data_IF_803237435805
#
_entry.id   IF_803237435805
#
_cell.length_a   1.000
_cell.length_b   1.000
_cell.length_c   1.000
_cell.angle_alpha   90.00
_cell.angle_beta   90.00
_cell.angle_gamma   90.00
#
_symmetry.space_group_name_H-M   'P 1'
#
loop_
_entity.id
_entity.type
_entity.pdbx_description
1 polymer ?
#
# COMPACT_ATOMS: atom_id res chain seq x y z
N UNK A 1 -20.05 -30.21 -5.05
CA UNK A 1 -18.85 -29.99 -3.41
C UNK A 1 -18.80 -28.75 -3.12
N UNK A 2 -18.15 -27.61 -4.25
CA UNK A 2 -17.57 -26.38 -3.84
C UNK A 2 -19.10 -25.28 -3.28
N UNK A 3 -20.60 -25.66 -3.86
CA UNK A 3 -21.62 -24.99 -3.43
C UNK A 3 -22.14 -25.42 -2.28
N UNK A 4 -21.76 -26.29 -1.82
CA UNK A 4 -22.87 -26.83 -0.42
C UNK A 4 -21.52 -26.81 0.41
N UNK A 5 -20.14 -26.78 0.72
CA UNK A 5 -19.26 -26.24 1.27
C UNK A 5 -19.76 -24.56 1.51
N UNK A 6 -19.91 -23.37 0.62
CA UNK A 6 -20.06 -22.27 0.88
C UNK A 6 -21.47 -21.79 1.67
N UNK A 7 -22.38 -22.56 1.29
CA UNK A 7 -23.97 -22.95 2.22
C UNK A 7 -23.56 -22.97 3.41
N UNK A 8 -22.38 -23.68 4.07
CA UNK A 8 -22.14 -24.27 5.39
C UNK A 8 -21.44 -23.46 5.96
N UNK A 9 -20.76 -22.50 5.41
CA UNK A 9 -19.47 -21.40 5.98
C UNK A 9 -20.49 -20.08 6.39
N UNK A 10 -21.63 -19.55 5.54
CA UNK A 10 -22.42 -18.81 5.30
C UNK A 10 -23.45 -19.15 6.55
N UNK A 11 -23.75 -20.30 6.70
CA UNK A 11 -24.82 -20.45 8.10
C UNK A 11 -24.09 -20.70 9.54
N UNK A 12 -23.04 -21.08 9.34
CA UNK A 12 -22.09 -20.92 10.40
C UNK A 12 -21.81 -19.43 11.03
N UNK A 13 -21.21 -19.08 10.05
CA UNK A 13 -20.79 -17.24 10.35
C UNK A 13 -22.45 -16.32 10.62
N UNK A 14 -23.92 -16.24 10.04
CA UNK A 14 -25.01 -16.45 10.39
C UNK A 14 -25.19 -16.82 12.23
N UNK A 15 -24.97 -18.05 12.32
CA UNK A 15 -25.26 -18.62 13.21
C UNK A 15 -24.12 -17.90 14.63
N UNK A 16 -22.99 -18.01 14.33
CA UNK A 16 -22.05 -17.12 14.95
C UNK A 16 -22.76 -15.70 15.62
N UNK A 17 -22.87 -15.27 14.70
CA UNK A 17 -23.22 -13.68 14.81
C UNK A 17 -24.62 -13.43 15.35
N UNK A 18 -25.47 -14.66 15.80
CA UNK A 18 -27.17 -14.79 16.20
C UNK A 18 -26.58 -15.09 17.33
N UNK A 19 -25.64 -15.85 17.77
CA UNK A 19 -25.45 -16.53 19.57
C UNK A 19 -24.58 -14.98 19.88
N UNK A 20 -23.73 -14.30 19.16
CA UNK A 20 -23.59 -13.06 20.00
C UNK A 20 -24.88 -12.18 20.34
N UNK A 21 -25.21 -11.65 19.12
CA UNK A 21 -26.31 -10.73 19.95
C UNK A 21 -27.58 -11.50 20.64
N UNK A 22 -27.61 -12.17 20.95
CA UNK A 22 -28.81 -12.91 22.00
C UNK A 22 -28.23 -13.09 23.36
N UNK A 23 -26.94 -12.69 23.57
CA UNK A 23 -26.09 -13.30 24.85
C UNK A 23 -26.17 -14.87 24.96
N UNK A 24 -26.35 -15.56 24.69
CA UNK A 24 -26.03 -17.11 24.78
C UNK A 24 -24.77 -17.63 24.43
N UNK A 25 -24.00 -16.95 24.60
CA UNK A 25 -22.30 -17.43 24.79
C UNK A 25 -22.42 -18.51 26.09
N UNK A 26 -22.46 -19.35 25.54
CA UNK A 26 -21.93 -20.79 27.04
C UNK A 26 -20.64 -20.98 26.60
N UNK A 27 -19.63 -21.18 27.51
CA UNK A 27 -18.15 -22.34 27.42
C UNK A 27 -18.46 -23.19 26.66
N UNK A 28 -19.37 -24.07 26.72
CA UNK A 28 -19.21 -25.41 25.86
C UNK A 28 -18.97 -25.33 24.77
N UNK A 29 -19.02 -24.45 23.84
CA UNK A 29 -18.65 -24.11 22.22
C UNK A 29 -17.22 -24.16 22.10
N UNK A 30 -16.36 -23.33 22.98
CA UNK A 30 -14.86 -23.48 23.22
C UNK A 30 -14.53 -25.10 23.06
N UNK A 31 -15.02 -25.99 24.22
CA UNK A 31 -15.03 -26.93 24.76
C UNK A 31 -15.29 -28.17 23.02
N UNK A 32 -15.90 -28.27 22.18
CA UNK A 32 -16.55 -28.38 21.28
C UNK A 32 -15.45 -28.42 20.07
N UNK A 33 -14.43 -27.24 19.73
CA UNK A 33 -13.89 -27.15 18.81
C UNK A 33 -12.48 -26.71 18.69
N UNK A 34 -12.29 -27.50 19.66
CA UNK A 34 -10.61 -27.53 21.01
C UNK A 34 -10.92 -29.00 21.72
N UNK A 35 -10.49 -30.23 21.47
CA UNK A 35 -10.25 -31.33 22.04
C UNK A 35 -9.10 -30.34 24.03
N UNK A 36 -10.15 -29.79 24.67
CA UNK A 36 -9.60 -29.01 26.15
C UNK A 36 -8.51 -29.98 26.75
N UNK A 37 -7.19 -29.26 26.52
CA UNK A 37 -6.35 -30.20 27.27
C UNK A 37 -6.52 -29.73 28.88
N UNK A 38 -6.75 -30.64 29.78
CA UNK A 38 -6.78 -30.88 31.17
C UNK A 38 -5.93 -29.95 31.70
N UNK A 39 -6.05 -28.70 32.15
CA UNK A 39 -5.37 -27.67 32.94
C UNK A 39 -6.00 -26.06 32.31
N UNK A 40 -6.50 -25.69 31.13
CA UNK A 40 -6.82 -24.40 30.85
C UNK A 40 -7.60 -23.61 31.55
N UNK A 41 -7.46 -22.59 32.06
CA UNK A 41 -8.71 -21.52 32.54
C UNK A 41 -9.43 -21.51 31.42
N UNK A 42 -10.97 -21.52 31.13
CA UNK A 42 -11.73 -21.00 30.85
C UNK A 42 -11.62 -19.58 29.96
N UNK A 43 -10.86 -18.40 30.76
CA UNK A 43 -10.39 -17.34 30.04
C UNK A 43 -8.92 -16.89 28.63
N UNK A 44 -8.49 -18.55 29.32
CA UNK A 44 -7.46 -18.86 28.00
C UNK A 44 -7.36 -19.34 26.70
N UNK A 45 -8.83 -20.34 27.19
CA UNK A 45 -9.59 -20.72 25.76
C UNK A 45 -10.13 -20.33 24.99
N UNK A 46 -10.64 -19.17 25.93
CA UNK A 46 -11.43 -17.95 25.09
C UNK A 46 -10.56 -17.25 24.53
N UNK A 47 -9.48 -16.77 25.00
CA UNK A 47 -8.31 -16.00 24.38
C UNK A 47 -7.79 -16.65 23.19
N UNK A 48 -7.59 -17.98 23.31
CA UNK A 48 -6.68 -18.86 21.90
C UNK A 48 -8.10 -19.25 20.66
N UNK A 49 -9.55 -19.57 21.17
CA UNK A 49 -10.34 -19.39 20.08
C UNK A 49 -10.65 -18.35 19.17
N UNK A 50 -11.17 -16.98 20.15
CA UNK A 50 -10.88 -15.20 19.43
C UNK A 50 -9.53 -15.06 18.34
N UNK A 51 -8.34 -15.03 19.23
CA UNK A 51 -6.94 -15.25 18.43
C UNK A 51 -7.26 -16.20 16.90
N UNK A 52 -7.35 -17.45 16.92
CA UNK A 52 -7.31 -18.32 16.08
C UNK A 52 -8.64 -17.65 15.12
N UNK A 53 -9.99 -17.47 15.30
CA UNK A 53 -10.92 -16.63 14.42
C UNK A 53 -10.65 -15.52 13.31
N UNK A 54 -10.10 -14.37 14.68
CA UNK A 54 -9.30 -13.39 13.91
C UNK A 54 -8.38 -14.06 13.13
N UNK A 55 -7.14 -14.26 13.06
CA UNK A 55 -6.26 -14.77 12.14
C UNK A 55 -6.50 -15.81 10.79
N UNK A 56 -7.71 -16.36 11.12
CA UNK A 56 -8.36 -16.89 9.61
C UNK A 56 -9.48 -15.69 8.88
N UNK A 57 -9.94 -14.66 9.89
CA UNK A 57 -10.46 -13.74 8.67
C UNK A 57 -9.46 -12.57 8.15
N UNK A 58 -8.26 -12.39 8.84
CA UNK A 58 -6.85 -11.89 8.49
C UNK A 58 -6.69 -12.57 7.18
N UNK A 59 -6.10 -13.93 7.54
CA UNK A 59 -5.80 -14.30 6.02
C UNK A 59 -6.79 -14.53 4.81
N UNK A 60 -8.17 -14.40 4.95
CA UNK A 60 -8.87 -14.62 4.11
C UNK A 60 -9.08 -13.21 3.48
N UNK A 61 -8.93 -11.95 4.26
CA UNK A 61 -8.71 -10.79 3.89
C UNK A 61 -7.94 -10.41 3.17
N UNK A 62 -6.92 -11.19 3.20
CA UNK A 62 -5.37 -10.87 2.43
C UNK A 62 -5.48 -11.66 1.30
N UNK A 63 -6.22 -12.83 1.41
CA UNK A 63 -6.56 -13.41 0.36
C UNK A 63 -7.45 -13.13 -0.63
N UNK A 64 -8.64 -12.39 -0.06
CA UNK A 64 -8.96 -11.64 -1.18
C UNK A 64 -8.44 -10.37 -1.62
N UNK A 65 -7.88 -9.28 -1.06
CA UNK A 65 -6.73 -8.45 -1.56
C UNK A 65 -6.18 -8.65 -2.66
N UNK A 66 -4.98 -9.83 -2.46
CA UNK A 66 -4.32 -10.34 -3.58
C UNK A 66 -5.04 -10.45 -4.83
N UNK A 67 -6.11 -11.50 -4.19
CA UNK A 67 -7.42 -12.04 -5.88
C UNK A 67 -7.68 -10.55 -6.35
N UNK A 68 -7.87 -9.99 -5.82
CA UNK A 68 -8.93 -8.28 -6.53
C UNK A 68 -7.01 -7.54 -6.92
N UNK A 69 -6.27 -7.56 -6.60
CA UNK A 69 -5.36 -6.72 -7.21
C UNK A 69 -4.24 -7.51 -8.58
N UNK A 70 -4.20 -9.02 -8.50
CA UNK A 70 -4.29 -9.87 -9.58
C UNK A 70 -5.72 -9.37 -10.73
N UNK A 71 -6.83 -9.46 -10.07
CA UNK A 71 -7.69 -9.16 -11.04
C UNK A 71 -7.62 -7.82 -11.62
N UNK A 72 -7.29 -6.64 -11.13
CA UNK A 72 -6.81 -5.62 -11.99
C UNK A 72 -5.54 -5.51 -12.57
N UNK A 73 -4.49 -6.40 -12.23
CA UNK A 73 -3.33 -6.44 -13.27
C UNK A 73 -3.70 -6.91 -14.53
N UNK A 74 -4.98 -7.99 -14.65
CA UNK A 74 -5.38 -8.53 -15.94
C UNK A 74 -6.31 -7.60 -16.88
N UNK A 75 -7.46 -6.74 -15.88
CA UNK A 75 -8.50 -6.08 -16.31
C UNK A 75 -6.83 -4.67 -17.12
N UNK A 76 -5.79 -4.22 -16.64
CA UNK A 76 -5.25 -3.19 -16.70
C UNK A 76 -4.42 -3.83 -18.19
N UNK A 77 -4.15 -4.61 -18.17
CA UNK A 77 -3.46 -5.59 -19.48
C UNK A 77 -3.88 -5.57 -20.54
N UNK A 78 -5.24 -6.14 -20.76
CA UNK A 78 -6.53 -6.06 -21.40
C UNK A 78 -6.81 -4.34 -22.02
N UNK A 79 -7.10 -3.33 -21.16
CA UNK A 79 -6.96 -2.07 -21.40
C UNK A 79 -6.16 -1.91 -22.48
N UNK A 80 -4.72 -2.09 -21.76
CA UNK A 80 -3.27 -1.34 -22.76
C UNK A 80 -3.30 -1.79 -23.95
N UNK A 81 -3.38 -3.06 -24.25
CA UNK A 81 -3.63 -4.29 -25.61
C UNK A 81 -4.47 -3.74 -26.02
N UNK A 82 -5.65 -3.21 -25.53
CA UNK A 82 -6.62 -2.98 -26.74
C UNK A 82 -6.88 -1.63 -27.07
N UNK A 83 -6.15 -0.50 -26.26
CA UNK A 83 -5.72 0.87 -26.65
C UNK A 83 -4.22 0.93 -27.46
N UNK A 84 -3.45 0.00 -27.18
CA UNK A 84 -2.70 -0.35 -28.52
C UNK A 84 -2.89 -0.79 -29.81
N UNK A 85 -4.24 -1.59 -30.13
CA UNK A 85 -4.73 -2.09 -31.16
C UNK A 85 -5.21 -1.00 -31.78
N UNK A 86 -6.48 0.21 -30.91
CA UNK A 86 -7.22 1.05 -31.60
C UNK A 86 -6.11 2.28 -32.25
N UNK A 87 -4.78 2.02 -31.93
CA UNK A 87 -4.03 3.42 -32.19
C UNK A 87 -4.54 4.97 -32.13
N UNK A 88 -4.70 5.03 -30.47
CA UNK A 88 -5.65 5.79 -29.92
C UNK A 88 -4.50 6.63 -28.95
N UNK A 89 -3.88 7.80 -29.12
CA UNK A 89 -3.12 8.08 -28.14
C UNK A 89 -1.07 8.10 -28.33
N UNK A 90 -0.21 7.90 -28.25
CA UNK A 90 1.40 7.67 -28.17
C UNK A 90 0.93 7.10 -26.22
N UNK A 91 0.53 8.11 -25.54
CA UNK A 91 0.57 7.91 -24.06
C UNK A 91 -0.76 6.92 -23.50
N UNK A 92 -1.27 5.94 -22.83
CA UNK A 92 -1.56 5.33 -22.43
C UNK A 92 -1.56 4.86 -21.36
N UNK A 93 -2.81 4.97 -20.14
CA UNK A 93 -3.02 4.54 -18.94
C UNK A 93 -4.19 3.84 -18.84
N UNK A 94 -4.37 3.17 -17.68
CA UNK A 94 -5.30 2.80 -17.07
C UNK A 94 -6.19 3.69 -16.96
N UNK A 95 -7.28 2.94 -16.02
CA UNK A 95 -8.39 4.42 -15.54
C UNK A 95 -8.03 4.33 -14.03
N UNK A 96 -7.77 3.37 -13.53
CA UNK A 96 -6.69 3.86 -12.11
C UNK A 96 -5.04 4.42 -12.06
N UNK A 97 -5.12 4.94 -13.65
CA UNK A 97 -4.03 5.96 -13.44
C UNK A 97 -2.88 5.27 -13.72
N UNK A 98 -2.71 3.70 -14.13
CA UNK A 98 -1.83 2.74 -14.49
C UNK A 98 -0.87 2.85 -15.07
N UNK A 99 0.40 3.09 -16.20
CA UNK A 99 0.79 3.35 -17.10
C UNK A 99 1.13 2.40 -18.06
N UNK A 100 0.60 2.42 -19.38
CA UNK A 100 0.49 1.12 -20.55
C UNK A 100 2.12 1.01 -20.76
N UNK A 101 2.42 -0.30 -21.93
CA UNK A 101 4.24 -0.21 -21.87
C UNK A 101 4.24 0.87 -23.05
N UNK A 102 3.70 1.06 -23.72
CA UNK A 102 4.14 2.87 -24.61
C UNK A 102 4.24 3.65 -23.94
N UNK A 103 3.55 4.15 -22.81
CA UNK A 103 4.13 5.59 -21.65
C UNK A 103 5.49 5.25 -20.94
N UNK A 104 5.89 3.64 -20.74
CA UNK A 104 7.03 3.19 -20.19
C UNK A 104 8.27 3.32 -21.09
N UNK A 105 7.94 3.75 -22.09
CA UNK A 105 9.37 3.58 -23.29
C UNK A 105 9.42 4.93 -23.28
N UNK A 106 9.04 6.08 -23.13
CA UNK A 106 9.15 6.88 -23.01
C UNK A 106 9.85 8.03 -22.83
N UNK A 107 10.92 9.02 -22.55
CA UNK A 107 11.84 9.65 -21.76
C UNK A 107 11.22 10.48 -20.48
N UNK A 108 9.77 9.92 -20.24
CA UNK A 108 9.02 10.98 -18.92
C UNK A 108 9.42 10.23 -17.86
N UNK A 109 9.65 8.92 -17.84
CA UNK A 109 10.57 8.48 -16.46
C UNK A 109 11.66 9.10 -15.55
N UNK A 110 11.05 10.27 -14.61
CA UNK A 110 12.20 10.79 -14.21
C UNK A 110 12.82 10.53 -13.18
N UNK A 111 14.07 9.71 -13.29
CA UNK A 111 14.87 9.57 -12.14
C UNK A 111 15.63 10.62 -11.59
N UNK A 112 15.88 10.90 -10.26
CA UNK A 112 16.57 11.55 -10.06
C UNK A 112 17.80 11.00 -8.86
N UNK A 113 18.86 10.27 -9.30
CA UNK A 113 20.06 9.84 -9.53
C UNK A 113 20.11 11.02 -7.56
N UNK A 114 20.41 12.19 -7.72
CA UNK A 114 21.20 12.94 -6.41
C UNK A 114 19.85 12.77 -5.54
N UNK A 115 18.98 12.74 -5.70
CA UNK A 115 17.87 12.22 -4.44
C UNK A 115 17.57 10.59 -4.16
N UNK A 116 18.42 9.60 -4.92
CA UNK A 116 18.23 8.37 -4.66
C UNK A 116 19.58 8.01 -3.82
N UNK A 117 20.64 8.62 -3.61
CA UNK A 117 21.68 8.52 -3.18
C UNK A 117 21.32 9.76 -1.56
N UNK A 118 20.43 10.70 -1.20
CA UNK A 118 19.97 11.79 -0.38
C UNK A 118 19.20 10.04 0.18
N UNK A 119 18.43 9.31 -0.15
CA UNK A 119 17.18 8.80 0.09
C UNK A 119 17.91 7.28 0.39
N UNK A 120 18.64 6.46 0.25
CA UNK A 120 19.48 5.31 0.36
C UNK A 120 20.34 5.99 2.27
N UNK A 121 20.65 7.39 2.04
CA UNK A 121 21.16 7.51 3.35
C UNK A 121 19.93 7.53 4.08
N UNK A 122 19.19 8.66 4.27
CA UNK A 122 18.11 8.70 5.08
C UNK A 122 17.67 7.20 5.46
N UNK A 123 17.16 6.38 4.45
CA UNK A 123 16.50 4.71 5.00
C UNK A 123 17.89 3.84 4.98
N UNK A 124 19.15 4.21 5.66
CA UNK A 124 20.00 3.79 6.62
C UNK A 124 19.83 2.85 7.46
N UNK A 125 19.77 1.10 6.98
CA UNK A 125 19.24 0.12 7.89
C UNK A 125 17.71 -0.26 8.25
N UNK A 126 17.16 0.49 7.25
CA UNK A 126 15.83 0.37 7.45
C UNK A 126 15.12 -0.41 6.30
N UNK A 127 14.02 -0.89 6.29
CA UNK A 127 13.30 -1.88 5.26
C UNK A 127 12.31 -0.30 4.87
N UNK A 128 11.98 -0.02 3.32
CA UNK A 128 11.52 0.39 2.29
C UNK A 128 10.36 -0.39 1.69
N UNK A 129 9.24 0.53 1.24
CA UNK A 129 7.91 -0.05 0.59
C UNK A 129 8.29 0.94 -0.58
N UNK A 130 7.89 1.03 -1.96
CA UNK A 130 8.42 1.75 -2.71
C UNK A 130 6.93 1.63 -3.66
N UNK A 131 5.71 2.72 -3.42
CA UNK A 131 4.82 2.77 -4.15
C UNK A 131 4.99 3.37 -5.49
N UNK A 132 4.60 2.91 -6.41
CA UNK A 132 5.13 3.57 -7.87
C UNK A 132 6.58 3.68 -7.86
N UNK A 133 7.15 2.66 -7.82
CA UNK A 133 8.38 2.63 -8.51
C UNK A 133 9.25 3.00 -9.97
N UNK A 134 8.42 3.13 -10.45
CA UNK A 134 8.17 2.71 -11.88
C UNK A 134 9.24 1.64 -12.99
N UNK A 135 9.95 1.66 -13.32
CA UNK A 135 11.00 0.37 -13.72
C UNK A 135 11.88 -0.27 -13.18
N UNK A 136 12.00 0.19 -11.77
CA UNK A 136 12.61 0.24 -11.04
C UNK A 136 14.02 0.88 -10.58
N UNK A 137 14.05 1.93 -11.33
CA UNK A 137 15.21 2.83 -11.44
C UNK A 137 15.91 3.44 -9.63
N UNK A 138 14.93 3.97 -9.33
CA UNK A 138 15.07 4.15 -7.40
C UNK A 138 15.62 2.52 -6.81
N UNK A 139 14.82 1.47 -6.84
CA UNK A 139 15.24 0.46 -6.50
C UNK A 139 16.52 0.17 -6.67
N UNK A 140 17.07 0.43 -7.82
CA UNK A 140 18.49 -0.24 -8.28
C UNK A 140 19.45 0.44 -7.56
N UNK A 141 19.81 2.12 -7.59
CA UNK A 141 20.16 3.18 -7.78
C UNK A 141 20.55 2.72 -5.99
N UNK A 142 19.38 3.14 -5.31
CA UNK A 142 19.67 2.91 -3.42
C UNK A 142 19.78 1.35 -3.02
N UNK A 143 19.80 0.56 -3.12
CA UNK A 143 20.09 -0.83 -3.44
C UNK A 143 21.99 -1.54 -3.49
N UNK A 144 22.36 -0.41 -4.40
CA UNK A 144 23.55 -0.25 -4.73
C UNK A 144 24.59 0.09 -4.03
N UNK A 145 23.95 1.31 -3.11
CA UNK A 145 24.23 1.80 -1.86
C UNK A 145 24.84 0.81 -0.76
N UNK A 146 24.36 -0.03 -0.51
CA UNK A 146 24.38 -1.42 0.28
C UNK A 146 23.71 -0.42 1.29
N UNK A 147 23.39 0.55 1.89
CA UNK A 147 22.83 1.33 3.40
C UNK A 147 21.41 0.64 3.79
N UNK A 148 20.51 0.64 2.71
CA UNK A 148 19.23 -0.09 2.88
C UNK A 148 18.98 -1.55 3.40
N UNK A 149 18.48 -1.85 4.26
CA UNK A 149 18.26 -3.12 4.68
C UNK A 149 17.31 -3.98 3.76
N UNK A 150 16.33 -3.41 3.55
CA UNK A 150 15.51 -4.10 2.27
C UNK A 150 14.55 -3.00 1.45
N UNK A 151 14.66 -3.15 0.44
CA UNK A 151 13.98 -2.52 -0.45
C UNK A 151 12.84 -3.25 -1.74
N UNK A 152 11.43 -3.10 -1.08
CA UNK A 152 10.68 -4.10 -2.12
C UNK A 152 9.89 -2.67 -2.91
N UNK A 153 9.67 -3.13 -4.61
CA UNK A 153 8.96 -2.09 -5.12
C UNK A 153 7.66 -2.61 -5.83
N UNK A 154 6.90 -1.97 -6.09
CA UNK A 154 5.36 -1.89 -6.51
C UNK A 154 5.49 -0.60 -7.63
N UNK A 155 4.07 -1.05 -8.43
CA UNK A 155 3.84 -0.07 -9.77
C UNK A 155 2.40 -0.38 -9.96
N UNK A 156 1.63 0.48 -10.18
CA UNK A 156 0.46 0.27 -10.74
C UNK A 156 0.41 0.27 -12.62
N UNK A 157 1.69 0.40 -13.08
CA UNK A 157 1.39 -0.29 -14.50
C UNK A 157 1.21 -1.48 -14.70
N UNK A 158 0.31 -2.01 -15.33
CA UNK A 158 -0.45 -3.72 -15.48
C UNK A 158 0.83 -4.44 -15.97
N UNK A 159 1.96 -3.90 -16.96
CA UNK A 159 3.30 -4.56 -17.45
C UNK A 159 4.37 -4.08 -16.73
N UNK A 160 4.27 -3.67 -15.24
CA UNK A 160 5.77 -3.34 -14.83
C UNK A 160 6.99 -4.38 -14.01
N UNK A 161 6.19 -5.79 -13.89
CA UNK A 161 7.00 -6.79 -13.70
C UNK A 161 7.72 -7.19 -15.22
N UNK A 162 7.01 -6.99 -16.21
CA UNK A 162 7.52 -7.48 -17.27
C UNK A 162 8.39 -6.58 -17.86
N UNK A 163 8.72 -5.09 -17.79
CA UNK A 163 9.30 -4.14 -17.87
C UNK A 163 10.36 -3.95 -16.81
N UNK A 164 10.09 -4.32 -15.71
CA UNK A 164 11.39 -4.77 -14.49
C UNK A 164 12.40 -5.52 -14.54
N UNK A 165 11.98 -6.85 -15.09
CA UNK A 165 12.45 -7.81 -15.08
C UNK A 165 12.05 -8.59 -13.84
N UNK A 166 10.66 -8.59 -13.38
CA UNK A 166 10.77 -9.12 -11.92
C UNK A 166 10.87 -7.93 -10.75
N UNK A 167 11.79 -7.28 -10.95
CA UNK A 167 12.48 -6.40 -9.38
C UNK A 167 10.97 -5.62 -9.30
N UNK A 168 10.62 -4.91 -9.64
CA UNK A 168 8.95 -4.49 -9.68
C UNK A 168 7.70 -5.49 -9.61
N UNK A 169 6.81 -5.27 -8.56
CA UNK A 169 5.95 -5.91 -8.28
C UNK A 169 4.59 -5.17 -8.85
N UNK A 170 3.46 -5.72 -9.08
CA UNK A 170 2.49 -4.91 -9.13
C UNK A 170 1.57 -4.57 -8.28
N UNK A 171 0.75 -3.47 -8.08
CA UNK A 171 0.08 -2.84 -6.64
C UNK A 171 -0.61 -1.83 -7.23
N UNK A 172 -1.85 -2.10 -7.22
CA UNK A 172 -2.60 -0.87 -7.59
C UNK A 172 -3.14 -0.63 -6.28
N UNK A 173 -3.13 0.54 -6.22
CA UNK A 173 -3.52 1.95 -5.20
C UNK A 173 -4.71 1.73 -5.06
N UNK A 174 -5.60 2.10 -6.30
CA UNK A 174 -7.07 2.60 -6.14
C UNK A 174 -7.84 1.41 -5.44
N UNK A 175 -7.42 0.17 -4.96
CA UNK A 175 -8.16 -0.65 -4.10
C UNK A 175 -7.45 -1.21 -2.93
N UNK A 176 -8.05 -1.30 -1.88
CA UNK A 176 -7.60 -1.67 -0.60
C UNK A 176 -6.67 -2.75 -0.64
N UNK A 177 -5.77 -2.66 -0.25
CA UNK A 177 -4.41 -3.77 -0.17
C UNK A 177 -4.01 -4.00 1.32
N UNK A 178 -3.73 -5.26 1.24
CA UNK A 178 -3.74 -6.24 2.67
C UNK A 178 -2.95 -7.10 2.30
N UNK A 179 -2.38 -7.52 3.30
CA UNK A 179 -0.79 -8.61 3.80
C UNK A 179 0.20 -8.64 2.70
N UNK A 180 0.53 -7.18 2.19
CA UNK A 180 1.71 -6.43 2.19
C UNK A 180 2.66 -6.41 3.74
N UNK A 181 3.95 -6.65 3.26
CA UNK A 181 4.85 -6.23 4.65
C UNK A 181 4.48 -4.96 5.24
N UNK A 182 4.50 -4.91 6.55
CA UNK A 182 4.95 -3.47 6.98
C UNK A 182 6.53 -2.93 6.83
N UNK A 183 6.61 -2.07 6.69
CA UNK A 183 7.91 -1.11 6.29
C UNK A 183 8.28 -0.42 7.14
N UNK A 184 9.49 -0.12 7.56
CA UNK A 184 10.21 1.12 8.38
C UNK A 184 9.30 2.45 7.44
N UNK A 185 9.90 2.49 6.21
CA UNK A 185 9.50 3.55 6.09
C UNK A 185 8.32 3.46 4.09
N UNK A 186 7.37 3.94 3.74
CA UNK A 186 6.68 4.11 2.69
C UNK A 186 7.49 4.77 1.73
N UNK A 187 7.43 5.30 0.44
CA UNK A 187 8.08 5.70 -0.52
C UNK A 187 7.33 6.03 -1.63
N UNK A 188 6.40 6.83 -1.83
CA UNK A 188 5.67 7.17 -3.16
C UNK A 188 5.64 8.25 -4.01
N UNK A 189 6.55 8.41 -5.05
CA UNK A 189 6.83 9.69 -5.65
C UNK A 189 5.87 9.69 -6.61
N UNK A 190 5.31 10.67 -7.24
CA UNK A 190 4.85 11.15 -8.16
C UNK A 190 3.84 10.67 -9.01
N UNK A 191 3.15 9.50 -8.22
CA UNK A 191 1.93 8.65 -8.37
C UNK A 191 0.51 9.26 -7.56
N UNK A 192 0.62 10.25 -7.24
CA UNK A 192 -1.06 10.42 -6.02
C UNK A 192 -1.93 11.17 -7.37
N UNK A 193 -0.98 12.13 -7.87
CA UNK A 193 -1.65 13.18 -9.00
C UNK A 193 -1.94 12.28 -10.19
N UNK A 194 -1.61 10.89 -10.39
CA UNK A 194 -2.62 10.28 -11.51
C UNK A 194 -3.54 9.17 -10.91
N UNK A 195 -3.79 8.88 -9.55
CA UNK A 195 -4.78 8.31 -9.05
C UNK A 195 -6.21 9.32 -8.56
N UNK A 196 -7.39 8.82 -9.66
CA UNK A 196 -8.41 9.74 -9.62
C UNK A 196 -8.72 9.88 -8.23
N UNK A 197 -9.80 11.41 -7.95
CA UNK A 197 -9.79 12.00 -6.48
C UNK A 197 -10.74 11.04 -5.75
N UNK A 198 -11.57 9.61 -6.60
CA UNK A 198 -12.50 9.58 -5.83
C UNK A 198 -12.06 7.93 -5.21
N UNK A 199 -10.71 7.83 -5.69
CA UNK A 199 -9.81 6.67 -5.00
C UNK A 199 -8.51 7.36 -3.60
N UNK A 200 -8.79 8.44 -3.73
CA UNK A 200 -7.68 9.10 -2.68
C UNK A 200 -7.28 8.52 -1.83
N UNK A 201 -8.21 8.73 -0.51
CA UNK A 201 -8.89 7.86 0.64
C UNK A 201 -8.08 6.49 0.82
N UNK A 202 -8.17 5.46 -0.06
CA UNK A 202 -7.87 4.26 -0.72
C UNK A 202 -6.42 4.55 -0.48
N UNK A 203 -5.85 5.53 -1.35
CA UNK A 203 -4.50 5.17 -1.34
C UNK A 203 -4.07 5.69 -0.30
N UNK A 204 -4.13 6.78 -0.02
CA UNK A 204 -3.85 6.81 1.72
C UNK A 204 -3.57 6.30 2.68
N UNK A 205 -4.60 5.29 2.97
CA UNK A 205 -5.05 4.24 3.69
C UNK A 205 -4.12 2.92 3.45
N UNK A 206 -3.83 3.05 1.81
CA UNK A 206 -2.47 1.83 1.78
C UNK A 206 -1.49 2.28 2.35
N UNK A 207 -0.75 3.83 1.83
CA UNK A 207 0.29 3.90 2.41
C UNK A 207 0.39 4.01 3.78
N UNK A 208 -0.27 4.43 4.68
CA UNK A 208 -0.52 4.36 5.95
C UNK A 208 -0.34 3.10 6.45
N UNK A 209 -1.31 2.59 6.12
CA UNK A 209 -0.94 0.62 6.64
C UNK A 209 0.10 0.04 6.88
N UNK A 210 0.93 0.37 5.52
CA UNK A 210 2.01 -0.39 5.36
C UNK A 210 3.53 0.13 6.27
N UNK A 211 3.12 2.01 6.41
CA UNK A 211 3.93 2.78 6.90
C UNK A 211 4.57 2.60 8.66
N UNK A 212 5.50 1.84 9.01
CA UNK A 212 5.69 1.78 10.53
C UNK A 212 5.91 3.09 11.08
N UNK A 213 7.13 3.60 10.83
CA UNK A 213 7.66 4.94 10.92
C UNK A 213 7.14 6.08 10.63
N UNK A 214 7.45 6.29 9.02
CA UNK A 214 6.98 7.22 8.35
C UNK A 214 6.91 7.12 6.83
N UNK A 215 6.71 8.11 5.98
CA UNK A 215 6.45 8.33 4.43
C UNK A 215 7.13 9.19 4.10
N UNK A 216 7.82 9.64 2.71
CA UNK A 216 8.32 9.88 2.01
C UNK A 216 7.44 10.02 0.90
N UNK A 217 6.33 11.07 0.65
CA UNK A 217 5.51 11.39 -0.39
C UNK A 217 5.85 12.62 -1.67
N UNK A 218 5.63 12.28 -2.92
CA UNK A 218 5.46 13.34 -3.48
C UNK A 218 4.01 13.69 -4.34
N UNK A 219 3.27 14.77 -4.92
CA UNK A 219 2.48 15.03 -5.20
C UNK A 219 2.19 16.23 -6.09
N UNK A 220 1.83 16.30 -6.97
CA UNK A 220 1.49 17.33 -7.94
C UNK A 220 0.65 18.49 -7.30
N UNK A 221 1.44 19.26 -7.74
CA UNK A 221 0.62 21.23 -6.87
C UNK A 221 -0.27 21.18 -8.50
N UNK A 222 -1.48 21.81 -8.00
CA UNK A 222 -1.96 22.50 -8.73
C UNK A 222 -1.76 23.53 -10.09
N UNK A 223 -2.35 23.34 -11.23
CA UNK A 223 -1.49 24.05 -12.24
C UNK A 223 -0.08 23.26 -13.03
N UNK A 224 0.40 22.24 -11.99
CA UNK A 224 1.59 21.67 -12.24
C UNK A 224 0.76 20.57 -13.85
N UNK A 225 1.62 21.12 -14.69
CA UNK A 225 1.36 20.19 -16.38
C UNK A 225 2.35 18.93 -15.92
N UNK A 226 1.33 17.42 -16.40
CA UNK A 226 1.81 16.48 -16.60
C UNK A 226 1.41 15.47 -17.30
N UNK A 227 1.74 14.29 -17.40
CA UNK A 227 1.08 13.21 -18.25
C UNK A 227 0.00 12.89 -17.42
N UNK A 228 -1.43 12.61 -18.32
CA UNK A 228 -2.22 11.63 -17.02
C UNK A 228 -2.32 12.70 -15.89
N UNK A 229 -2.64 13.70 -15.34
CA UNK A 229 -2.49 14.48 -14.19
C UNK A 229 -3.90 14.82 -13.88
N UNK A 230 -4.96 13.75 -12.97
CA UNK A 230 -6.10 13.67 -12.67
C UNK A 230 -6.41 14.63 -11.64
N UNK A 231 -5.40 14.28 -10.38
CA UNK A 231 -5.69 14.84 -9.18
C UNK A 231 -4.48 15.72 -8.52
N UNK A 232 -3.99 16.81 -9.02
CA UNK A 232 -3.48 17.97 -8.39
C UNK A 232 -4.08 18.31 -7.11
N UNK A 233 -2.70 18.27 -5.66
CA UNK A 233 -2.93 18.90 -4.57
C UNK A 233 -2.38 20.25 -3.99
N UNK A 234 -2.84 20.96 -3.34
CA UNK A 234 -1.67 21.77 -2.85
C UNK A 234 -1.30 21.23 -1.46
N UNK A 235 -0.05 21.39 -1.13
CA UNK A 235 0.85 21.01 -0.02
C UNK A 235 0.06 20.93 1.12
N UNK A 236 -0.76 21.96 1.23
CA UNK A 236 -1.52 22.27 2.72
C UNK A 236 -2.66 21.26 2.79
N UNK A 237 -3.07 20.67 1.52
CA UNK A 237 -4.43 19.98 1.72
C UNK A 237 -3.32 18.85 1.73
N UNK A 238 -2.61 18.18 1.48
CA UNK A 238 -1.76 16.93 1.58
C UNK A 238 -1.53 16.99 2.93
N UNK A 239 -0.80 18.11 3.59
CA UNK A 239 -0.57 17.76 4.91
C UNK A 239 -1.90 17.93 5.97
N UNK A 240 -3.03 18.33 5.67
CA UNK A 240 -4.08 18.03 6.10
C UNK A 240 -4.83 16.64 6.16
N UNK A 241 -4.58 16.53 4.88
CA UNK A 241 -5.54 14.78 5.14
C UNK A 241 -4.31 13.71 5.27
N UNK A 242 -3.30 14.15 5.76
CA UNK A 242 -2.23 12.92 6.06
C UNK A 242 -2.44 13.26 7.83
N UNK A 243 -2.25 14.00 8.23
CA UNK A 243 -2.41 14.62 10.11
C UNK A 243 -3.46 14.26 10.31
N UNK A 244 -4.89 14.14 9.86
CA UNK A 244 -5.85 13.71 9.91
C UNK A 244 -6.11 11.45 10.28
N UNK A 245 -4.97 11.34 9.71
CA UNK A 245 -4.64 9.91 9.71
C UNK A 245 -3.27 9.26 10.65
N UNK A 246 -2.87 10.83 11.62
CA UNK A 246 -2.13 10.24 12.85
C UNK A 246 -0.34 10.08 11.80
N UNK A 247 0.14 10.96 10.41
CA UNK A 247 1.32 10.97 9.81
C UNK A 247 1.68 12.40 9.86
N UNK A 248 2.49 12.81 10.96
CA UNK A 248 2.67 14.26 11.02
C UNK A 248 3.78 14.88 10.34
N UNK A 249 3.81 15.96 9.34
CA UNK A 249 4.23 16.57 8.84
C UNK A 249 5.79 17.19 9.20
N UNK A 250 6.65 16.44 8.70
CA UNK A 250 8.34 16.84 9.25
C UNK A 250 8.73 18.23 8.62
N UNK A 251 8.53 19.36 8.62
CA UNK A 251 9.59 20.49 7.78
C UNK A 251 10.91 20.02 7.37
N UNK A 252 11.59 19.53 8.81
CA UNK A 252 12.86 19.68 8.70
C UNK A 252 13.80 18.42 7.78
N UNK A 253 13.12 17.50 8.01
CA UNK A 253 13.25 16.49 7.17
C UNK A 253 12.75 16.44 5.45
N UNK A 254 11.60 17.30 5.76
CA UNK A 254 11.10 17.46 4.01
C UNK A 254 12.22 18.69 3.21
N UNK A 255 12.62 19.80 4.31
CA UNK A 255 13.75 20.58 3.10
C UNK A 255 15.58 19.55 3.39
N UNK A 256 15.50 19.00 3.94
CA UNK A 256 16.69 17.61 4.13
C UNK A 256 16.53 16.81 2.68
N UNK A 257 15.60 16.71 2.73
CA UNK A 257 15.46 15.51 1.37
C UNK A 257 15.53 16.30 -0.10
N UNK A 258 14.43 17.13 0.78
CA UNK A 258 14.33 18.28 -0.80
C UNK A 258 15.87 19.03 -1.70
N UNK A 259 16.53 19.32 -0.84
CA UNK A 259 17.91 19.90 -0.84
C UNK A 259 18.67 18.98 -1.72
N UNK A 260 18.30 17.43 -1.72
CA UNK A 260 19.17 16.56 -2.46
C UNK A 260 18.44 15.91 -4.00
N UNK A 261 17.26 16.81 -4.12
CA UNK A 261 16.93 16.29 -5.39
C UNK A 261 17.07 17.33 -5.92
N UNK A 262 17.55 16.80 -7.42
CA UNK A 262 17.46 17.71 -8.61
C UNK A 262 16.87 18.14 -9.40
N UNK A 263 15.94 17.21 -9.61
CA UNK A 263 14.66 17.33 -10.31
C UNK A 263 13.41 19.03 -9.91
N UNK A 264 13.00 19.96 -10.54
CA UNK A 264 12.25 20.48 -10.25
C UNK A 264 10.83 20.50 -9.74
N UNK A 265 10.46 19.56 -10.29
CA UNK A 265 9.33 19.12 -9.45
C UNK A 265 9.23 17.92 -8.35
N UNK A 266 9.95 17.19 -7.91
CA UNK A 266 10.49 16.54 -6.64
C UNK A 266 11.11 17.80 -5.51
N UNK A 267 12.19 18.49 -5.95
CA UNK A 267 12.11 19.37 -4.98
C UNK A 267 11.56 20.35 -4.70
N UNK A 268 10.25 20.61 -5.19
CA UNK A 268 9.09 21.29 -4.75
C UNK A 268 8.29 20.88 -3.90
N UNK A 269 7.38 19.38 -4.56
CA UNK A 269 6.51 18.89 -4.09
C UNK A 269 6.91 17.31 -3.20
N UNK A 270 7.97 17.42 -2.80
CA UNK A 270 8.31 15.91 -1.58
C UNK A 270 7.96 16.18 -0.33
N UNK A 271 7.14 15.85 0.29
CA UNK A 271 6.97 16.43 1.65
C UNK A 271 6.92 14.99 2.63
N UNK A 272 8.27 14.73 3.72
CA UNK A 272 7.83 13.91 4.83
C UNK A 272 7.45 13.85 5.84
N UNK A 273 6.52 12.72 6.09
CA UNK A 273 6.08 12.66 7.32
C UNK A 273 5.92 11.36 8.22
N UNK A 274 6.21 11.27 9.46
CA UNK A 274 6.55 10.62 10.47
C UNK A 274 5.18 10.55 11.47
N UNK A 275 5.07 8.66 11.40
CA UNK A 275 3.81 8.14 12.42
C UNK A 275 4.27 8.90 13.76
N UNK A 276 3.03 9.00 14.81
CA UNK A 276 2.49 9.18 15.98
C UNK A 276 3.01 7.90 16.21
N UNK A 277 4.16 7.58 17.06
CA UNK A 277 4.37 6.19 17.99
C UNK A 277 2.96 6.76 19.19
N UNK A 278 2.32 5.84 19.32
CA UNK A 278 1.32 5.83 20.31
C UNK A 278 2.71 4.92 21.12
N UNK A 279 2.85 5.79 22.41
CA UNK A 279 3.40 4.79 23.30
C UNK A 279 2.38 4.04 23.67
N UNK A 280 2.58 2.97 24.10
CA UNK A 280 1.54 1.65 25.05
C UNK A 280 2.23 1.81 26.34
N UNK A 281 1.82 3.02 27.17
CA UNK A 281 2.06 3.25 28.32
C UNK A 281 0.64 3.53 29.07
N UNK A 282 0.45 2.70 29.95
CA UNK A 282 -0.68 2.67 30.77
C UNK A 282 -1.63 1.23 30.07
N UNK A 283 -1.23 -0.14 30.19
CA UNK A 283 -2.07 -1.06 30.39
C UNK A 283 -1.68 -1.65 31.42
N UNK A 284 -1.33 -1.04 32.82
CA UNK A 284 -0.83 -2.12 33.88
C UNK A 284 -1.57 -0.94 35.28
N UNK A 285 -2.40 -1.13 35.37
CA UNK A 285 -3.57 -0.62 36.77
C UNK A 285 -4.67 -1.52 37.06
#
# INVERSE_FOLDING_TARGET
MKAAMLKTVCVLICFVMFIKAFGLYDNSYCSLLYKNPKGTSSQQCLHSCFTTERDILVQQRNGISKLLNQKQKVNGQMKCNYLKDTHTSAYQTTEEGGWCPIATKTKHLGFDRSLATTLAHFFKGKTVGSFGDGPGAYKMAILTTGLVKEYDAYDGAPFCEDTSNGSVRFLDLSIPQYGLPVYDWILCLEVAEHIPEEFEAIMIDNIKRHAREGVILSWAIPGQGGYSHVNNRSPEYVIAEMEKIGLHFDSQETENIRYGAKHRNLKRNIMVFLRTMVNNLAVDA
#
